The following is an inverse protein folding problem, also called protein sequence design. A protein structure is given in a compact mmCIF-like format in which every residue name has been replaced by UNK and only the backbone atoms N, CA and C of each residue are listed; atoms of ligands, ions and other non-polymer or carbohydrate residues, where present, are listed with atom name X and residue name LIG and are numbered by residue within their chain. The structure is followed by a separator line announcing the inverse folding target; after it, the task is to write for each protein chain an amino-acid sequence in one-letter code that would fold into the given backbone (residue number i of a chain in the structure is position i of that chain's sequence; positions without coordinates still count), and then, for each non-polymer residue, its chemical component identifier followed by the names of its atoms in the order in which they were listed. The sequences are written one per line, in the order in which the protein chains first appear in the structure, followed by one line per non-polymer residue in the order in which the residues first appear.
data_IF_111260166229
#
_entry.id   IF_111260166229
#
_cell.length_a   1.000
_cell.length_b   1.000
_cell.length_c   1.000
_cell.angle_alpha   90.00
_cell.angle_beta   90.00
_cell.angle_gamma   90.00
#
_symmetry.space_group_name_H-M   'P 1'
#
loop_
_entity.id
_entity.type
_entity.pdbx_description
1 polymer ?
#
# COMPACT_ATOMS: atom_id res chain seq x y z
N UNK A 1 -41.79 24.49 66.66
CA UNK A 1 -41.65 23.22 66.24
C UNK A 1 -41.42 23.19 64.74
N UNK A 2 -40.81 21.70 64.30
CA UNK A 2 -40.49 21.50 62.59
C UNK A 2 -39.30 22.17 62.58
N UNK A 3 -37.71 21.18 62.64
CA UNK A 3 -36.96 20.00 62.13
C UNK A 3 -36.90 20.54 60.14
N UNK A 4 -35.95 20.86 60.37
CA UNK A 4 -34.76 19.70 59.41
C UNK A 4 -35.73 18.95 57.99
N UNK A 5 -34.96 19.20 56.91
CA UNK A 5 -33.97 18.48 56.18
C UNK A 5 -33.07 19.38 55.14
N UNK A 6 -31.80 20.38 55.20
CA UNK A 6 -30.92 20.32 53.76
C UNK A 6 -30.38 18.78 53.43
N UNK A 7 -30.85 18.84 52.43
CA UNK A 7 -29.95 17.66 51.19
C UNK A 7 -29.36 18.11 50.70
N UNK A 8 -27.88 16.96 51.15
CA UNK A 8 -26.60 17.48 50.83
C UNK A 8 -26.48 16.21 49.56
N UNK A 9 -26.79 16.85 48.20
CA UNK A 9 -26.49 16.55 46.86
C UNK A 9 -25.09 16.20 46.69
N UNK A 10 -24.35 14.71 47.18
CA UNK A 10 -23.42 14.46 47.24
C UNK A 10 -23.39 14.47 45.42
N UNK A 11 -22.05 15.07 44.78
CA UNK A 11 -22.38 14.87 43.08
C UNK A 11 -20.81 13.67 43.33
N UNK A 12 -21.21 12.16 43.12
CA UNK A 12 -19.95 11.26 42.74
C UNK A 12 -19.67 11.69 41.46
N UNK A 13 -18.49 12.62 41.64
CA UNK A 13 -17.49 12.25 40.40
C UNK A 13 -16.96 10.70 39.78
N UNK A 14 -17.83 9.73 39.37
CA UNK A 14 -17.04 8.59 38.83
C UNK A 14 -16.14 9.04 38.03
N UNK A 15 -14.98 9.33 38.26
CA UNK A 15 -13.64 9.08 37.65
C UNK A 15 -13.46 7.67 36.74
N UNK A 16 -13.93 7.81 35.67
CA UNK A 16 -13.34 6.91 34.49
C UNK A 16 -12.14 7.21 34.36
N UNK A 17 -11.28 6.13 34.72
CA UNK A 17 -10.08 6.23 34.50
C UNK A 17 -9.92 6.03 32.58
N UNK A 18 -9.69 7.11 31.63
CA UNK A 18 -9.50 7.20 30.12
C UNK A 18 -8.31 6.59 30.56
N UNK A 19 -8.20 4.75 30.08
CA UNK A 19 -7.25 4.42 29.92
C UNK A 19 -6.65 4.82 28.59
N UNK A 20 -6.14 5.86 28.50
CA UNK A 20 -5.23 6.09 27.92
C UNK A 20 -4.21 5.16 27.37
N UNK A 21 -4.49 4.42 26.57
CA UNK A 21 -3.36 2.99 26.33
C UNK A 21 -3.07 4.10 25.14
N UNK A 22 -1.32 4.43 26.12
CA UNK A 22 -0.43 5.26 25.47
C UNK A 22 -0.12 4.31 24.63
N UNK A 23 -0.58 4.42 23.15
CA UNK A 23 0.48 4.11 21.96
C UNK A 23 2.13 5.09 22.05
N UNK A 24 3.23 4.36 22.59
CA UNK A 24 4.43 4.78 22.36
C UNK A 24 4.08 5.13 20.71
N UNK A 25 4.64 6.14 20.37
CA UNK A 25 4.60 6.99 19.28
C UNK A 25 6.15 5.89 18.94
N UNK A 26 5.50 5.10 17.86
CA UNK A 26 6.92 4.83 17.30
C UNK A 26 7.80 5.21 16.62
N UNK A 27 9.64 5.34 17.49
CA UNK A 27 9.95 6.44 16.46
C UNK A 27 10.32 6.27 15.29
N UNK A 28 10.86 7.28 14.48
CA UNK A 28 11.34 7.10 13.15
C UNK A 28 12.10 6.04 12.84
N UNK A 29 11.86 5.33 12.14
CA UNK A 29 12.42 3.91 11.19
C UNK A 29 13.81 4.39 11.51
N UNK A 30 14.53 3.63 12.20
CA UNK A 30 16.28 3.86 11.98
C UNK A 30 16.87 4.19 10.56
N UNK A 31 17.94 5.31 10.29
CA UNK A 31 18.18 5.89 9.17
C UNK A 31 18.71 4.76 8.30
N UNK A 32 18.60 4.52 7.27
CA UNK A 32 18.83 3.90 6.52
C UNK A 32 18.12 2.83 6.15
N UNK A 33 17.40 2.49 7.24
CA UNK A 33 16.22 1.43 6.71
C UNK A 33 15.33 1.46 5.38
N UNK A 34 14.88 2.31 4.56
CA UNK A 34 14.31 2.36 3.39
C UNK A 34 15.20 3.03 2.50
N UNK A 35 15.50 1.97 1.13
CA UNK A 35 16.07 3.14 0.27
C UNK A 35 15.83 3.97 -0.38
N UNK A 36 16.69 4.81 -0.82
CA UNK A 36 15.75 6.11 -2.12
C UNK A 36 14.90 5.29 -2.94
N UNK A 37 15.25 4.14 -3.48
CA UNK A 37 14.29 3.63 -4.36
C UNK A 37 13.08 3.04 -4.28
N UNK A 38 12.90 2.49 -2.45
CA UNK A 38 11.85 1.93 -1.82
C UNK A 38 11.04 3.21 -1.65
N UNK A 39 11.50 4.37 -1.43
CA UNK A 39 10.42 5.51 -0.74
C UNK A 39 9.89 6.15 -2.20
N UNK A 40 10.69 6.06 -3.07
CA UNK A 40 10.44 6.95 -4.64
C UNK A 40 8.75 5.65 -5.14
N UNK A 41 9.31 4.69 -5.12
CA UNK A 41 8.14 3.46 -5.16
C UNK A 41 7.16 3.63 -4.54
N UNK A 42 6.85 3.37 -3.39
CA UNK A 42 5.92 3.72 -2.09
C UNK A 42 5.15 5.19 -2.43
N UNK A 43 5.89 6.08 -2.84
CA UNK A 43 5.13 7.86 -3.08
C UNK A 43 4.46 7.58 -4.66
N UNK A 44 5.61 6.94 -5.06
CA UNK A 44 4.36 7.01 -6.94
C UNK A 44 3.18 6.27 -6.51
N UNK A 45 3.04 4.78 -5.80
CA UNK A 45 2.04 4.06 -5.94
C UNK A 45 0.70 5.16 -5.02
N UNK A 46 1.14 5.60 -4.00
CA UNK A 46 0.38 6.46 -3.12
C UNK A 46 -0.54 8.00 -3.98
N UNK A 47 0.44 8.30 -5.15
CA UNK A 47 0.36 9.77 -5.81
C UNK A 47 -0.99 9.30 -6.74
N UNK A 48 -0.32 7.76 -6.96
CA UNK A 48 -0.86 6.83 -9.04
C UNK A 48 -2.73 6.38 -8.10
N UNK A 49 -2.50 6.12 -7.20
CA UNK A 49 -3.72 6.00 -6.39
C UNK A 49 -4.88 7.48 -6.32
N UNK A 50 -4.49 7.88 -6.07
CA UNK A 50 -4.83 9.69 -5.63
C UNK A 50 -5.43 10.22 -6.70
N UNK A 51 -3.95 10.27 -7.93
CA UNK A 51 -4.30 11.05 -9.00
C UNK A 51 -5.70 9.83 -9.81
N UNK A 52 -5.63 8.58 -9.94
CA UNK A 52 -6.42 7.87 -10.56
C UNK A 52 -7.70 7.84 -9.92
N UNK A 53 -7.74 8.01 -8.55
CA UNK A 53 -8.91 7.78 -7.74
C UNK A 53 -9.36 6.39 -7.61
N UNK A 54 -8.49 5.72 -7.29
CA UNK A 54 -8.62 4.30 -6.93
C UNK A 54 -9.70 4.09 -5.92
N UNK A 55 -10.28 3.21 -6.35
CA UNK A 55 -11.78 3.02 -5.53
C UNK A 55 -11.75 1.92 -4.08
N UNK A 56 -12.09 1.82 -2.96
CA UNK A 56 -11.90 0.96 -1.84
C UNK A 56 -12.07 -0.90 -2.58
N UNK A 57 -12.90 -0.96 -3.41
CA UNK A 57 -13.57 -2.42 -3.54
C UNK A 57 -11.99 -2.64 -4.71
N UNK A 58 -11.51 -2.09 -5.54
CA UNK A 58 -10.34 -2.13 -6.50
C UNK A 58 -8.84 -2.61 -5.44
N UNK A 59 -8.48 -1.51 -4.59
CA UNK A 59 -8.13 -1.82 -3.39
C UNK A 59 -7.79 -3.05 -2.87
N UNK A 60 -9.07 -3.97 -2.80
CA UNK A 60 -9.41 -4.78 -1.85
C UNK A 60 -9.05 -6.01 -2.86
N UNK A 61 -9.22 -5.97 -4.39
CA UNK A 61 -8.33 -7.34 -5.16
C UNK A 61 -7.28 -6.99 -5.29
N UNK A 62 -6.22 -5.73 -5.20
CA UNK A 62 -5.32 -5.91 -5.58
C UNK A 62 -4.51 -6.47 -4.55
N UNK A 63 -4.90 -6.07 -2.92
CA UNK A 63 -4.00 -6.53 -1.93
C UNK A 63 -5.82 -6.92 -0.89
N UNK A 64 -5.73 -7.81 -1.04
CA UNK A 64 -6.85 -8.53 -0.02
C UNK A 64 -6.45 -8.16 1.50
N UNK A 65 -7.09 -7.10 2.05
CA UNK A 65 -6.62 -7.11 3.49
C UNK A 65 -7.87 -7.90 4.01
N UNK A 66 -7.39 -9.06 4.98
CA UNK A 66 -8.32 -9.51 5.62
C UNK A 66 -8.61 -8.93 6.63
N UNK A 67 -9.50 -9.22 7.61
CA UNK A 67 -10.05 -8.23 8.85
C UNK A 67 -8.89 -8.40 9.97
N UNK A 68 -8.33 -9.61 10.08
CA UNK A 68 -6.81 -9.79 10.67
C UNK A 68 -5.79 -8.18 10.16
N UNK A 69 -6.07 -7.42 10.27
CA UNK A 69 -4.92 -6.23 9.09
C UNK A 69 -3.61 -6.13 9.42
N UNK A 70 -3.19 -7.36 10.40
CA UNK A 70 -1.78 -7.72 11.10
C UNK A 70 -0.95 -8.98 9.91
N UNK A 71 -1.99 -9.71 9.18
CA UNK A 71 -1.80 -11.01 8.19
C UNK A 71 -0.74 -10.15 7.17
N UNK A 72 0.21 -10.35 7.28
CA UNK A 72 0.92 -10.16 6.40
C UNK A 72 1.07 -11.12 4.99
N UNK A 73 0.12 -12.26 4.88
CA UNK A 73 0.00 -13.22 4.06
C UNK A 73 -1.00 -12.60 3.02
N UNK A 74 -1.94 -11.78 3.16
CA UNK A 74 -2.22 -10.54 2.00
C UNK A 74 -1.15 -10.57 0.67
N UNK A 75 -0.22 -10.11 0.64
CA UNK A 75 0.96 -10.23 0.35
C UNK A 75 1.26 -11.26 -1.04
N UNK A 76 0.94 -12.31 -0.56
CA UNK A 76 1.05 -13.62 -1.65
C UNK A 76 -0.32 -13.81 -2.35
N UNK A 77 -1.38 -13.19 -2.40
CA UNK A 77 -2.06 -13.55 -3.37
C UNK A 77 -1.51 -12.81 -5.07
N UNK A 78 -1.35 -11.57 -4.97
CA UNK A 78 -1.11 -10.77 -5.90
C UNK A 78 0.39 -10.23 -6.06
N UNK A 79 1.30 -10.61 -5.11
CA UNK A 79 2.88 -10.12 -4.92
C UNK A 79 3.80 -11.07 -4.39
N UNK A 80 4.89 -10.79 -4.41
CA UNK A 80 5.81 -11.82 -4.31
C UNK A 80 6.41 -11.44 -2.87
N UNK A 81 6.16 -12.12 -1.73
CA UNK A 81 6.80 -12.23 -0.55
C UNK A 81 8.24 -12.06 -0.61
N UNK A 82 8.65 -11.10 0.70
CA UNK A 82 10.30 -10.66 0.64
C UNK A 82 10.73 -10.21 -0.59
N UNK A 83 10.09 -9.46 -1.39
CA UNK A 83 10.71 -8.78 -2.56
C UNK A 83 10.45 -7.36 -2.05
N UNK A 84 11.51 -6.57 -2.13
CA UNK A 84 11.46 -5.38 -2.08
C UNK A 84 11.07 -4.08 -2.82
N UNK A 85 10.49 -4.74 -4.10
CA UNK A 85 9.62 -3.75 -5.15
C UNK A 85 8.35 -4.20 -4.32
N UNK A 86 7.99 -5.25 -4.49
CA UNK A 86 6.71 -5.59 -3.96
C UNK A 86 5.90 -5.12 -2.70
N UNK A 87 7.12 -4.80 -1.71
CA UNK A 87 7.01 -4.39 -0.09
C UNK A 87 6.58 -2.62 -0.37
N UNK A 88 6.95 -2.27 -1.30
CA UNK A 88 7.05 -0.66 -1.34
C UNK A 88 5.52 -0.51 -2.12
N UNK A 89 5.20 -1.00 -3.20
CA UNK A 89 3.85 -0.85 -3.21
C UNK A 89 2.79 -1.44 -2.57
N UNK A 90 2.92 -2.79 -2.08
CA UNK A 90 2.02 -3.12 -0.69
C UNK A 90 1.34 -2.35 0.38
N UNK A 91 2.95 -1.46 0.83
CA UNK A 91 2.74 -0.59 1.53
C UNK A 91 2.58 0.72 1.11
N UNK A 92 2.21 1.45 0.05
CA UNK A 92 1.90 2.44 -0.94
C UNK A 92 0.41 1.61 -0.87
N UNK A 93 0.10 0.69 -1.40
CA UNK A 93 -1.80 0.73 -1.35
C UNK A 93 -2.01 0.40 0.35
N UNK A 94 -1.74 -0.20 1.22
CA UNK A 94 -2.02 -0.19 2.28
C UNK A 94 -2.29 0.89 2.69
N UNK A 95 -1.17 2.01 2.76
CA UNK A 95 -1.40 3.58 3.83
C UNK A 95 -2.64 4.17 2.80
N UNK A 96 -2.84 3.84 1.66
CA UNK A 96 -4.07 4.42 0.87
C UNK A 96 -4.92 3.68 0.88
N UNK A 97 -4.89 2.30 1.25
CA UNK A 97 -6.59 1.67 1.52
C UNK A 97 -7.12 2.39 3.29
N UNK A 98 -6.37 3.34 4.25
CA UNK A 98 -6.61 3.84 5.15
C UNK A 98 -7.15 4.91 5.10
N UNK A 99 -6.67 5.51 3.85
CA UNK A 99 -6.94 7.43 3.75
C UNK A 99 -8.28 7.25 4.46
N UNK A 100 -8.46 8.94 4.79
CA UNK A 100 -9.20 9.24 5.48
C UNK A 100 -9.93 10.23 4.15
N UNK A 101 -11.24 10.61 4.13
CA UNK A 101 -12.00 11.84 3.54
C UNK A 101 -11.58 12.71 4.00
N UNK A 102 -11.40 13.76 2.53
CA UNK A 102 -11.06 15.29 2.47
C UNK A 102 -12.33 15.99 2.95
N UNK A 103 -12.58 17.38 3.36
CA UNK A 103 -13.46 18.00 3.55
C UNK A 103 -13.05 19.22 2.51
N UNK A 104 -13.38 19.59 1.47
CA UNK A 104 -13.18 20.71 0.93
C UNK A 104 -13.20 22.17 1.14
N UNK A 105 -13.06 22.57 1.07
CA UNK A 105 -13.34 24.41 1.38
C UNK A 105 -14.85 24.78 1.82
N UNK A 106 -14.76 24.81 2.96
CA UNK A 106 -15.87 25.88 3.81
C UNK A 106 -17.26 25.29 3.20
N UNK A 107 -17.79 23.82 2.40
CA UNK A 107 -18.91 23.24 2.24
C UNK A 107 -18.86 21.82 3.25
N UNK A 108 -19.43 21.95 4.13
CA UNK A 108 -19.82 20.68 5.11
C UNK A 108 -20.39 19.32 4.32
N UNK A 109 -20.70 19.23 3.13
CA UNK A 109 -21.44 18.20 2.23
C UNK A 109 -20.87 17.56 1.05
N UNK A 110 -19.31 18.04 0.96
CA UNK A 110 -18.83 18.14 0.25
C UNK A 110 -17.54 17.14 0.56
N UNK A 111 -18.05 15.91 1.01
CA UNK A 111 -16.92 14.56 1.30
C UNK A 111 -16.49 13.34 0.06
N UNK A 112 -15.04 13.42 -0.21
CA UNK A 112 -14.48 13.15 -1.20
C UNK A 112 -12.92 12.33 -0.69
N UNK A 113 -12.71 11.31 -0.80
CA UNK A 113 -11.50 10.47 -0.47
C UNK A 113 -10.24 10.57 -1.38
N UNK A 114 -10.33 11.09 -2.28
CA UNK A 114 -9.50 11.05 -3.58
C UNK A 114 -9.86 12.32 -4.64
N UNK A 115 -8.95 11.93 -5.47
CA UNK A 115 -8.61 13.51 -6.39
C UNK A 115 -8.78 12.98 -7.77
N UNK A 116 -8.79 11.95 -8.57
CA UNK A 116 -9.34 11.03 -9.87
C UNK A 116 -10.51 10.76 -9.56
N UNK A 117 -10.76 10.71 -10.92
CA UNK A 117 -12.46 9.89 -11.37
C UNK A 117 -12.88 8.67 -11.61
N UNK A 118 -11.64 8.01 -10.88
CA UNK A 118 -11.79 6.28 -10.79
C UNK A 118 -10.91 5.64 -11.90
N UNK A 119 -10.69 4.79 -11.80
CA UNK A 119 -9.88 3.65 -12.67
C UNK A 119 -11.30 3.20 -14.33
N UNK A 120 -11.26 2.98 -15.25
CA UNK A 120 -12.07 2.70 -16.16
C UNK A 120 -12.26 1.96 -16.68
N UNK A 121 -13.58 1.30 -17.14
CA UNK A 121 -14.21 0.15 -16.82
C UNK A 121 -13.79 -0.91 -17.22
N UNK A 122 -12.34 -1.27 -18.42
CA UNK A 122 -11.96 -2.00 -18.71
C UNK A 122 -10.63 -2.42 -17.80
N UNK A 123 -10.04 -1.66 -16.96
CA UNK A 123 -9.24 -1.60 -15.94
C UNK A 123 -9.98 -2.40 -15.04
N UNK A 124 -10.76 -1.96 -14.80
CA UNK A 124 -11.87 -2.38 -13.10
C UNK A 124 -12.23 -3.99 -13.80
N UNK A 125 -12.43 -4.60 -14.84
CA UNK A 125 -13.00 -5.57 -15.05
C UNK A 125 -11.66 -6.42 -14.89
N UNK A 126 -10.73 -5.88 -15.58
CA UNK A 126 -9.25 -7.04 -15.73
C UNK A 126 -9.09 -6.85 -14.04
N UNK A 127 -8.87 -6.34 -13.07
CA UNK A 127 -8.73 -6.01 -11.68
C UNK A 127 -9.98 -7.11 -11.04
N UNK A 128 -11.47 -7.49 -11.80
CA UNK A 128 -11.96 -8.29 -10.99
C UNK A 128 -11.68 -9.86 -11.22
N UNK A 129 -11.35 -9.92 -12.63
CA UNK A 129 -10.43 -11.17 -12.63
C UNK A 129 -9.84 -11.86 -12.10
N UNK A 130 -9.43 -13.21 -11.70
CA UNK A 130 -8.37 -13.69 -10.94
C UNK A 130 -7.19 -14.28 -11.50
N UNK A 131 -6.26 -14.31 -10.40
CA UNK A 131 -4.87 -14.47 -11.25
C UNK A 131 -4.03 -13.92 -11.88
N UNK A 132 -3.62 -14.08 -13.04
CA UNK A 132 -2.78 -13.69 -13.71
C UNK A 132 -3.49 -12.43 -14.51
N UNK A 133 -4.53 -12.20 -14.33
CA UNK A 133 -5.11 -10.95 -15.15
C UNK A 133 -5.37 -10.01 -14.48
N UNK A 134 -5.69 -10.35 -12.92
CA UNK A 134 -5.68 -9.14 -12.39
C UNK A 134 -4.31 -8.52 -11.76
N UNK A 135 -3.29 -9.43 -11.64
CA UNK A 135 -1.65 -9.12 -11.97
C UNK A 135 -1.28 -7.99 -13.02
N UNK A 136 -1.78 -8.73 -13.99
CA UNK A 136 -1.23 -7.81 -15.39
C UNK A 136 -2.08 -6.54 -15.34
N UNK A 137 -3.23 -6.16 -14.67
CA UNK A 137 -3.86 -4.65 -14.30
C UNK A 137 -3.10 -4.48 -13.44
N UNK A 138 -2.85 -5.05 -12.49
CA UNK A 138 -2.06 -3.96 -11.42
C UNK A 138 -0.57 -4.26 -12.24
N UNK A 139 0.33 -4.59 -12.95
CA UNK A 139 1.57 -4.25 -13.08
C UNK A 139 1.36 -2.99 -14.26
N UNK A 140 0.29 -2.73 -14.97
CA UNK A 140 0.05 -1.34 -15.65
C UNK A 140 -0.14 -0.45 -14.91
N UNK A 141 -0.95 -0.67 -13.75
CA UNK A 141 -1.22 0.22 -12.75
C UNK A 141 0.44 0.84 -12.41
N UNK A 142 0.75 0.32 -12.04
CA UNK A 142 1.80 0.38 -11.20
C UNK A 142 2.77 1.12 -12.28
N UNK A 143 3.03 0.62 -13.73
CA UNK A 143 4.27 1.27 -14.69
C UNK A 143 3.66 2.85 -14.78
N UNK A 144 2.55 2.52 -15.21
CA UNK A 144 1.95 4.29 -15.06
C UNK A 144 2.53 4.62 -13.99
N UNK A 145 2.23 4.43 -12.67
CA UNK A 145 2.51 5.72 -11.61
C UNK A 145 3.60 5.94 -11.85
N UNK A 146 4.71 4.71 -11.91
CA UNK A 146 6.24 5.00 -12.00
C UNK A 146 6.59 5.98 -12.98
N UNK A 147 6.30 5.69 -14.17
CA UNK A 147 6.32 6.86 -15.25
C UNK A 147 5.90 8.18 -14.97
N UNK A 148 4.80 8.15 -14.56
CA UNK A 148 4.22 9.63 -13.80
C UNK A 148 5.23 10.39 -13.02
N UNK A 149 5.41 9.53 -12.09
CA UNK A 149 6.13 10.19 -10.43
C UNK A 149 7.20 10.25 -11.29
N UNK A 150 8.04 9.64 -12.45
CA UNK A 150 9.65 10.27 -13.44
C UNK A 150 9.32 11.70 -13.85
N UNK A 151 8.14 11.76 -14.32
CA UNK A 151 8.06 12.58 -15.95
C UNK A 151 7.48 14.53 -14.51
N UNK A 152 7.00 14.03 -13.41
CA UNK A 152 6.65 15.02 -12.57
C UNK A 152 7.65 15.65 -11.61
N UNK A 153 8.62 14.53 -11.50
CA UNK A 153 9.87 14.97 -10.46
C UNK A 153 10.98 15.99 -11.08
N UNK A 154 10.69 16.42 -11.98
CA UNK A 154 12.02 17.39 -13.13
C UNK A 154 13.22 16.28 -12.60
N UNK A 155 13.42 15.35 -12.61
CA UNK A 155 14.87 14.20 -12.82
C UNK A 155 15.32 14.97 -14.10
N UNK A 156 16.52 15.30 -13.81
CA UNK A 156 17.72 15.17 -15.01
C UNK A 156 17.86 13.69 -15.18
N UNK A 157 17.99 13.33 -16.95
CA UNK A 157 18.35 12.22 -17.45
C UNK A 157 19.44 11.41 -16.78
N UNK A 158 20.10 11.97 -16.17
CA UNK A 158 21.44 11.45 -15.17
C UNK A 158 21.19 10.99 -13.95
N UNK A 159 19.96 11.10 -13.15
CA UNK A 159 18.74 10.55 -12.30
C UNK A 159 18.01 9.46 -12.43
N UNK A 160 17.16 10.19 -13.45
CA UNK A 160 16.17 8.79 -14.11
C UNK A 160 17.07 7.61 -14.25
N UNK A 161 18.29 7.75 -15.24
CA UNK A 161 19.08 6.13 -14.99
C UNK A 161 19.37 5.97 -13.88
N UNK A 162 19.69 6.97 -12.82
CA UNK A 162 20.28 6.41 -11.01
C UNK A 162 19.21 6.04 -10.57
N UNK A 163 17.93 5.99 -10.73
CA UNK A 163 16.74 5.24 -9.92
C UNK A 163 16.50 3.95 -10.59
N UNK A 164 16.58 4.51 -12.09
CA UNK A 164 16.19 2.89 -12.53
C UNK A 164 17.27 1.84 -12.12
N UNK A 165 18.29 2.55 -12.23
CA UNK A 165 19.52 0.89 -12.36
C UNK A 165 19.39 0.52 -10.57
N UNK A 166 18.71 1.04 -9.44
CA UNK A 166 18.02 0.94 -8.30
C UNK A 166 16.69 0.40 -8.32
N UNK A 167 15.65 0.46 -9.10
CA UNK A 167 15.31 -0.42 -9.27
C UNK A 167 15.58 -1.70 -9.81
N UNK A 168 16.00 -1.49 -10.79
CA UNK A 168 16.42 -3.09 -11.54
C UNK A 168 17.42 -4.03 -10.61
N UNK A 169 18.17 -3.59 -9.45
CA UNK A 169 18.58 -4.32 -9.06
C UNK A 169 17.85 -4.59 -7.55
N UNK A 170 16.60 -3.83 -7.05
CA UNK A 170 15.88 -4.45 -6.31
C UNK A 170 14.85 -5.41 -7.16
N UNK A 171 14.83 -5.38 -8.03
CA UNK A 171 14.17 -6.96 -8.82
C UNK A 171 14.86 -7.66 -8.79
N UNK A 172 16.00 -7.78 -9.03
CA UNK A 172 16.89 -8.64 -9.06
C UNK A 172 16.72 -9.48 -7.62
N UNK A 173 16.81 -9.30 -6.81
CA UNK A 173 16.47 -9.73 -5.72
C UNK A 173 15.48 -9.97 -5.26
N UNK A 174 14.34 -9.54 -5.78
CA UNK A 174 12.82 -9.94 -6.08
C UNK A 174 12.60 -11.16 -6.84
N UNK A 175 13.59 -11.01 -7.68
CA UNK A 175 13.70 -12.19 -8.63
C UNK A 175 14.23 -13.51 -8.19
N UNK A 176 15.59 -13.29 -7.26
CA UNK A 176 16.12 -14.35 -6.83
C UNK A 176 15.16 -15.32 -5.87
N UNK A 177 13.87 -13.85 -4.58
CA UNK A 177 13.85 -14.55 -4.06
C UNK A 177 12.32 -15.45 -4.21
N UNK A 178 11.46 -14.90 -5.39
CA UNK A 178 10.63 -15.63 -5.98
C UNK A 178 11.06 -17.12 -6.15
N UNK A 179 12.21 -17.03 -7.10
CA UNK A 179 13.02 -18.86 -7.69
C UNK A 179 13.07 -19.62 -5.99
N UNK A 180 14.15 -19.00 -4.93
CA UNK A 180 14.12 -19.69 -3.90
C UNK A 180 12.69 -19.62 -3.32
N UNK A 181 11.83 -19.54 -3.14
CA UNK A 181 10.24 -19.85 -2.88
C UNK A 181 9.86 -20.58 -3.86
N UNK A 182 10.01 -20.76 -4.88
CA UNK A 182 9.52 -21.93 -6.12
C UNK A 182 10.90 -23.53 -6.04
N UNK A 183 11.52 -22.97 -5.18
CA UNK A 183 12.72 -24.33 -4.95
C UNK A 183 12.04 -24.87 -3.42
N UNK A 184 10.99 -23.94 -2.76
CA UNK A 184 10.52 -25.08 -1.04
C UNK A 184 11.63 -24.11 -0.37
N UNK A 185 12.99 -23.59 -0.46
CA UNK A 185 13.10 -23.15 0.64
C UNK A 185 13.15 -22.14 1.57
N UNK A 186 11.59 -21.59 1.45
CA UNK A 186 10.96 -20.80 2.09
C UNK A 186 9.58 -21.03 2.89
N UNK A 187 9.85 -22.73 2.47
CA UNK A 187 8.73 -23.73 3.14
C UNK A 187 7.81 -23.94 2.22
N UNK A 188 6.95 -24.90 2.45
CA UNK A 188 5.60 -25.47 1.61
C UNK A 188 4.38 -24.89 1.06
N UNK A 189 4.25 -24.29 1.97
CA UNK A 189 3.07 -23.27 1.89
C UNK A 189 3.09 -22.24 1.07
N UNK A 190 4.34 -21.29 0.67
CA UNK A 190 4.96 -20.47 -0.14
C UNK A 190 5.29 -21.13 -1.57
N UNK A 191 6.38 -22.12 -1.53
CA UNK A 191 6.11 -23.11 -2.58
C UNK A 191 4.56 -23.22 -3.77
N UNK A 192 3.83 -23.69 -3.10
CA UNK A 192 2.52 -23.74 -3.79
C UNK A 192 1.85 -22.80 -3.97
N UNK A 193 1.90 -21.47 -3.59
CA UNK A 193 1.45 -20.16 -4.00
C UNK A 193 2.61 -19.90 -5.24
N UNK A 194 3.63 -20.05 -5.16
CA UNK A 194 3.93 -19.18 -6.28
C UNK A 194 4.55 -20.31 -7.40
N UNK A 195 4.49 -21.55 -7.11
CA UNK A 195 4.88 -22.86 -8.22
C UNK A 195 4.68 -22.44 -9.89
N UNK A 196 2.95 -22.02 -9.98
CA UNK A 196 2.44 -21.36 -10.98
C UNK A 196 3.26 -20.15 -11.44
N UNK A 197 3.89 -19.46 -11.02
CA UNK A 197 4.07 -18.18 -11.46
C UNK A 197 5.95 -17.76 -12.61
N UNK A 198 5.72 -17.39 -13.52
CA UNK A 198 6.50 -16.87 -14.33
C UNK A 198 7.66 -16.00 -14.20
N UNK A 199 7.15 -14.72 -13.27
CA UNK A 199 7.60 -14.21 -12.98
C UNK A 199 6.46 -12.34 -12.22
N UNK A 200 7.64 -11.93 -11.51
CA UNK A 200 6.61 -10.59 -10.49
C UNK A 200 6.09 -9.55 -11.59
N UNK A 201 4.99 -9.62 -11.47
CA UNK A 201 4.29 -8.68 -12.07
C UNK A 201 4.29 -7.57 -11.26
N UNK A 202 4.55 -7.11 -9.69
CA UNK A 202 5.34 -5.58 -9.71
C UNK A 202 6.47 -5.74 -10.16
N UNK A 203 7.58 -6.36 -9.92
CA UNK A 203 8.77 -6.09 -10.71
C UNK A 203 8.95 -5.85 -12.13
N UNK A 204 7.65 -6.10 -12.41
CA UNK A 204 8.01 -5.79 -14.39
C UNK A 204 7.19 -4.35 -14.79
N UNK A 205 6.31 -3.94 -13.45
CA UNK A 205 5.86 -2.86 -13.55
C UNK A 205 6.32 -1.89 -13.60
N UNK A 206 6.86 -2.00 -11.56
CA UNK A 206 8.06 -0.97 -11.43
C UNK A 206 9.55 -1.03 -11.99
N UNK A 207 10.10 -1.98 -12.65
CA UNK A 207 11.50 -1.62 -13.46
C UNK A 207 11.25 -2.93 -14.69
N UNK A 208 10.36 -2.49 -15.71
CA UNK A 208 10.51 -3.46 -17.43
C UNK A 208 11.74 -3.76 -17.41
N UNK A 209 11.87 -4.76 -17.88
CA UNK A 209 13.00 -5.56 -18.70
C UNK A 209 13.73 -5.02 -19.80
N UNK A 210 12.36 -3.74 -20.72
CA UNK A 210 12.45 -3.08 -21.83
C UNK A 210 12.43 -1.63 -21.92
N UNK A 211 13.52 -1.22 -20.66
CA UNK A 211 13.69 0.36 -21.06
C UNK A 211 14.88 0.66 -21.54
N UNK A 212 15.00 0.66 -23.17
CA UNK A 212 16.31 1.08 -23.70
C UNK A 212 16.26 2.39 -23.87
#
# INVERSE_FOLDING_TARGET
MFRTILSTLSIILIFFPTLLSGQEMREHPPKGKFSEAHRFVFFAVLEGCFDDGVRQQEIDLMIPIRPDRENRRSIVKNMVYSCPLCSAVFDGLRLYSDRQGFISGMSKTEWYNTFGQGLDKETRKTLAEEGASCRKAIQGLVNNWIEKRISRSGMIPKEVKAIRKQLALMRDEGEKALKEMQEGKMGEELQKNYEGWKECPICQGVSPMNID
#
